data_IF_024440628491
#
_entry.id   IF_024440628491
#
_cell.length_a   1.000
_cell.length_b   1.000
_cell.length_c   1.000
_cell.angle_alpha   90.00
_cell.angle_beta   90.00
_cell.angle_gamma   90.00
#
_symmetry.space_group_name_H-M   'P 1'
#
loop_
_entity.id
_entity.type
_entity.pdbx_description
1 polymer ?
#
# COMPACT_ATOMS: atom_id res chain seq x y z
N UNK A 1 6.78 3.36 -12.62
CA UNK A 1 5.51 2.88 -12.67
C UNK A 1 6.09 1.62 -11.57
N UNK A 2 5.05 1.37 -10.08
CA UNK A 2 5.46 -0.08 -10.16
C UNK A 2 4.08 -0.89 -9.82
N UNK A 3 4.07 -2.09 -10.12
CA UNK A 3 2.96 -2.97 -9.29
C UNK A 3 3.46 -3.74 -8.49
N UNK A 4 3.22 -4.13 -7.43
CA UNK A 4 3.39 -5.30 -6.58
C UNK A 4 1.94 -6.06 -6.03
N UNK A 5 2.27 -6.92 -5.47
CA UNK A 5 1.00 -7.72 -5.02
C UNK A 5 1.63 -9.09 -4.42
N UNK A 6 0.54 -9.73 -3.12
CA UNK A 6 0.83 -10.62 -2.92
C UNK A 6 -0.20 -11.67 -2.61
N UNK A 7 -0.28 -12.87 -2.57
CA UNK A 7 -1.70 -13.92 -2.31
C UNK A 7 -1.07 -14.62 -1.04
N UNK A 8 -2.64 -15.00 -0.22
CA UNK A 8 -2.71 -15.41 0.91
C UNK A 8 -1.35 -15.38 2.40
N UNK A 9 -1.72 -14.17 2.08
CA UNK A 9 -0.84 -13.46 3.55
C UNK A 9 -1.59 -13.05 4.60
N UNK A 10 -1.22 -13.67 5.58
CA UNK A 10 -1.93 -13.15 7.21
C UNK A 10 -1.17 -11.67 7.78
N UNK A 11 -1.65 -10.75 7.83
CA UNK A 11 -1.45 -9.68 7.90
C UNK A 11 -1.94 -9.12 9.42
N UNK A 12 -1.37 -8.99 10.69
CA UNK A 12 -1.70 -8.54 12.17
C UNK A 12 -2.34 -7.49 11.72
N UNK A 13 -3.72 -6.91 13.09
CA UNK A 13 -3.61 -5.52 13.16
C UNK A 13 -2.54 -4.30 13.37
N UNK A 14 -2.54 -2.88 12.89
CA UNK A 14 -1.96 -2.10 12.29
C UNK A 14 -0.65 -2.64 12.01
N UNK A 15 -0.39 -3.52 11.38
CA UNK A 15 0.58 -3.85 10.71
C UNK A 15 1.07 -3.70 9.16
N UNK A 16 1.92 -3.74 8.56
CA UNK A 16 1.95 -3.48 6.88
C UNK A 16 1.87 -4.82 6.36
N UNK A 17 0.74 -4.13 5.02
CA UNK A 17 0.30 -5.10 4.36
C UNK A 17 1.59 -5.74 3.52
N UNK A 18 2.13 -6.68 3.55
CA UNK A 18 3.64 -7.51 2.17
C UNK A 18 3.12 -7.23 1.03
N UNK A 19 3.85 -6.95 0.27
CA UNK A 19 3.92 -6.74 -1.52
C UNK A 19 5.07 -8.33 -1.63
N UNK A 20 5.11 -8.95 -1.93
CA UNK A 20 6.33 -10.28 -1.57
C UNK A 20 6.61 -10.51 -3.25
N UNK A 21 5.09 -10.14 -4.54
CA UNK A 21 5.93 -10.27 -5.36
C UNK A 21 5.93 -8.91 -6.06
N UNK A 22 6.64 -8.58 -7.69
CA UNK A 22 6.78 -7.17 -8.17
C UNK A 22 6.17 -7.79 -9.47
N UNK A 23 5.32 -7.72 -10.18
CA UNK A 23 4.87 -8.17 -12.12
C UNK A 23 5.80 -6.36 -12.82
N UNK A 24 5.35 -5.23 -12.54
CA UNK A 24 6.14 -4.38 -13.16
C UNK A 24 6.89 -3.72 -11.99
N UNK A 25 8.52 -3.01 -12.95
CA UNK A 25 9.09 -2.20 -11.97
C UNK A 25 9.84 -1.39 -12.92
N UNK A 26 9.51 -0.45 -13.49
CA UNK A 26 10.04 0.92 -14.28
C UNK A 26 10.36 1.83 -13.97
N UNK A 27 11.68 1.81 -14.64
CA UNK A 27 12.52 2.99 -14.32
C UNK A 27 12.73 3.14 -12.60
N UNK A 28 13.45 3.96 -12.01
CA UNK A 28 13.37 4.66 -10.83
C UNK A 28 12.69 5.39 -9.89
N UNK A 29 11.55 5.69 -10.46
CA UNK A 29 10.66 6.48 -10.02
C UNK A 29 10.14 5.97 -8.58
N UNK A 30 9.41 5.01 -8.54
CA UNK A 30 8.94 3.88 -7.61
C UNK A 30 9.10 2.33 -7.51
N UNK A 31 10.21 2.12 -6.55
CA UNK A 31 10.62 0.75 -6.32
C UNK A 31 10.03 0.37 -4.73
N UNK A 32 10.06 -1.25 -5.16
CA UNK A 32 9.95 -1.99 -3.77
C UNK A 32 11.19 -1.76 -3.02
N UNK A 33 11.43 -1.45 -1.84
CA UNK A 33 12.43 -1.36 -0.68
C UNK A 33 12.29 -2.73 0.11
N UNK A 34 11.43 -2.93 0.10
CA UNK A 34 10.86 -3.93 1.37
C UNK A 34 9.31 -4.49 1.18
N UNK A 35 9.65 -6.04 1.63
CA UNK A 35 7.82 -5.80 1.79
C UNK A 35 7.17 -5.29 2.51
N UNK A 36 5.78 -4.26 1.58
CA UNK A 36 5.12 -3.40 2.29
C UNK A 36 5.69 -2.07 2.41
N UNK A 37 6.97 -2.05 1.69
CA UNK A 37 7.23 -0.39 1.71
C UNK A 37 7.86 0.43 0.35
N UNK A 38 6.81 0.72 -0.33
CA UNK A 38 7.26 0.99 -1.76
C UNK A 38 8.64 2.83 -1.62
N UNK A 39 9.29 2.61 -1.94
CA UNK A 39 10.38 4.29 -1.94
C UNK A 39 9.69 4.77 -3.35
N UNK A 40 9.69 6.41 -3.31
CA UNK A 40 9.20 7.31 -4.11
C UNK A 40 10.33 8.00 -4.42
N UNK A 41 10.85 8.06 -5.45
CA UNK A 41 12.34 8.57 -5.59
C UNK A 41 12.37 9.90 -6.38
N UNK A 42 11.40 10.22 -7.08
CA UNK A 42 11.35 11.04 -7.95
C UNK A 42 10.01 12.18 -7.41
N UNK A 43 10.60 13.35 -7.43
CA UNK A 43 9.18 14.61 -7.52
C UNK A 43 8.22 14.42 -8.70
N UNK A 44 7.42 14.57 -8.12
CA UNK A 44 5.95 14.55 -9.06
C UNK A 44 4.55 14.17 -8.24
N UNK A 45 3.41 13.47 -9.02
CA UNK A 45 2.52 12.93 -8.56
C UNK A 45 1.86 11.67 -8.53
N UNK A 46 1.74 10.59 -7.77
CA UNK A 46 1.79 9.67 -8.03
C UNK A 46 0.62 9.23 -7.58
N UNK A 47 -0.49 8.50 -8.77
CA UNK A 47 -1.35 7.44 -8.44
C UNK A 47 -1.06 6.20 -7.88
N UNK A 48 -2.08 6.08 -6.91
CA UNK A 48 -1.85 4.46 -5.96
C UNK A 48 -3.06 3.95 -6.29
N UNK A 49 -3.11 3.12 -6.74
CA UNK A 49 -4.07 2.71 -6.71
C UNK A 49 -4.08 0.98 -6.15
N UNK A 50 -4.78 0.35 -4.58
CA UNK A 50 -4.97 -0.67 -4.25
C UNK A 50 -6.04 -1.16 -4.12
N UNK A 51 -6.19 -3.01 -4.38
CA UNK A 51 -7.24 -3.56 -4.19
C UNK A 51 -6.80 -5.18 -3.59
N UNK A 52 -7.89 -5.22 -2.29
CA UNK A 52 -7.36 -6.51 -1.87
C UNK A 52 -8.64 -6.91 -1.22
N UNK A 53 -8.39 -8.45 -1.50
CA UNK A 53 -9.66 -9.16 -0.78
C UNK A 53 -9.59 -10.38 -0.06
N UNK A 54 -10.00 -10.52 1.36
CA UNK A 54 -9.46 -11.01 2.38
C UNK A 54 -10.74 -11.57 3.25
N UNK A 55 -10.48 -11.96 4.29
CA UNK A 55 -10.67 -13.14 5.16
C UNK A 55 -10.75 -12.36 6.77
N UNK A 56 -11.03 -11.60 7.38
CA UNK A 56 -11.35 -11.34 9.00
C UNK A 56 -11.00 -12.36 9.74
N UNK A 57 -9.85 -12.62 10.32
CA UNK A 57 -9.44 -13.56 11.78
C UNK A 57 -11.02 -13.51 12.68
N UNK A 58 -11.07 -12.57 13.12
CA UNK A 58 -12.02 -12.22 13.97
C UNK A 58 -13.22 -11.07 13.40
N UNK A 59 -14.14 -11.42 13.34
CA UNK A 59 -15.49 -10.15 12.64
C UNK A 59 -15.25 -9.31 13.51
N UNK A 60 -15.49 -8.00 12.68
CA UNK A 60 -15.26 -6.72 12.53
C UNK A 60 -14.66 -5.78 11.48
N UNK A 61 -14.61 -4.85 11.88
CA UNK A 61 -14.03 -4.26 10.21
C UNK A 61 -12.41 -4.32 10.17
N UNK A 62 -12.73 -4.79 8.75
CA UNK A 62 -11.59 -4.58 7.86
C UNK A 62 -11.29 -3.39 7.35
N UNK A 63 -10.34 -2.78 7.52
CA UNK A 63 -9.59 -1.52 7.04
C UNK A 63 -8.25 -1.48 6.50
N UNK A 64 -8.08 -1.07 5.57
CA UNK A 64 -6.81 -0.77 4.54
C UNK A 64 -6.49 1.09 4.60
N UNK A 65 -5.45 1.28 4.99
CA UNK A 65 -4.96 3.08 5.01
C UNK A 65 -3.59 2.90 4.23
N UNK A 66 -3.47 3.89 3.64
CA UNK A 66 -1.69 4.37 2.97
C UNK A 66 -1.42 5.32 4.49
N UNK A 67 -0.22 4.48 4.91
CA UNK A 67 0.67 5.64 5.56
C UNK A 67 1.23 6.49 4.53
N UNK A 68 2.02 7.29 4.39
CA UNK A 68 3.42 8.28 3.64
C UNK A 68 4.08 8.62 4.89
N UNK A 69 5.60 8.06 4.46
CA UNK A 69 6.59 8.44 5.89
C UNK A 69 6.07 7.82 7.29
N UNK A 70 5.53 7.14 7.36
CA UNK A 70 4.58 6.48 8.64
C UNK A 70 3.51 7.32 9.33
N UNK A 71 3.19 8.58 8.44
CA UNK A 71 1.61 9.13 8.96
C UNK A 71 0.53 8.35 8.09
N UNK A 72 -0.62 8.26 8.93
CA UNK A 72 -1.58 7.74 7.59
C UNK A 72 -2.48 8.63 6.88
N UNK A 73 -2.88 8.25 6.44
CA UNK A 73 -3.65 9.34 5.25
C UNK A 73 -4.87 9.09 5.44
N UNK A 74 -5.76 10.44 5.74
CA UNK A 74 -6.79 9.79 5.97
C UNK A 74 -7.88 10.07 4.61
N UNK A 75 -7.65 10.34 3.55
CA UNK A 75 -8.02 10.38 2.09
C UNK A 75 -7.77 9.24 1.78
N UNK A 76 -6.91 8.38 2.00
CA UNK A 76 -6.64 7.00 1.50
C UNK A 76 -7.09 5.72 2.13
N UNK A 77 -8.15 5.38 2.02
CA UNK A 77 -8.53 4.44 3.31
C UNK A 77 -9.30 3.40 2.48
N UNK A 78 -10.04 2.33 3.06
CA UNK A 78 -11.07 1.85 2.11
C UNK A 78 -11.69 0.40 3.71
N UNK A 79 -12.79 0.43 3.93
CA UNK A 79 -13.14 -0.19 5.57
C UNK A 79 -14.12 -1.18 5.30
N UNK A 80 -14.56 -2.13 5.69
CA UNK A 80 -15.73 -3.19 5.50
C UNK A 80 -15.46 -4.07 6.67
N UNK A 81 -17.33 -3.85 6.73
CA UNK A 81 -17.47 -5.09 8.41
C UNK A 81 -17.66 -6.67 7.37
N UNK A 82 -16.51 -7.30 8.02
CA UNK A 82 -16.40 -8.63 7.67
C UNK A 82 -16.42 -9.73 8.70
N UNK A 83 -17.01 -10.93 8.58
CA UNK A 83 -17.33 -12.14 9.05
C UNK A 83 -16.25 -12.92 8.86
N UNK A 84 -15.99 -13.77 9.69
CA UNK A 84 -14.85 -14.83 9.46
C UNK A 84 -14.91 -15.95 8.45
N UNK A 85 -15.77 -16.29 7.78
CA UNK A 85 -15.81 -17.14 6.10
C UNK A 85 -15.89 -16.35 5.51
N UNK A 86 -16.28 -15.25 5.33
CA UNK A 86 -17.01 -14.18 4.13
C UNK A 86 -15.28 -13.33 3.39
N UNK A 87 -15.77 -13.69 2.07
CA UNK A 87 -14.17 -12.85 1.72
C UNK A 87 -15.17 -11.53 1.40
N UNK A 88 -14.69 -10.35 1.94
CA UNK A 88 -14.71 -9.18 1.19
C UNK A 88 -13.56 -8.52 0.57
N UNK A 89 -14.01 -7.53 -0.48
CA UNK A 89 -13.46 -6.70 -1.00
C UNK A 89 -12.86 -4.91 -0.48
N UNK A 90 -11.90 -4.88 -0.59
CA UNK A 90 -11.49 -3.44 0.10
C UNK A 90 -10.39 -2.48 -1.18
N UNK A 91 -10.54 -1.82 -1.50
CA UNK A 91 -10.25 -1.17 -2.60
C UNK A 91 -10.30 0.66 -2.70
N UNK A 92 -8.99 0.99 -2.52
CA UNK A 92 -9.01 2.84 -2.55
C UNK A 92 -8.13 3.31 -3.74
N UNK A 93 -7.92 4.39 -4.36
CA UNK A 93 -7.25 5.21 -5.10
C UNK A 93 -7.30 6.62 -4.80
N UNK A 94 -5.70 6.84 -4.96
CA UNK A 94 -5.01 7.88 -3.99
C UNK A 94 -3.99 8.88 -5.23
N UNK A 95 -4.05 10.52 -4.83
CA UNK A 95 -3.12 10.75 -5.21
C UNK A 95 -1.56 11.21 -3.77
N UNK A 96 -0.38 10.99 -4.62
CA UNK A 96 0.55 11.15 -3.37
C UNK A 96 1.25 11.78 -4.17
N UNK A 97 1.43 13.07 -3.43
CA UNK A 97 2.66 14.42 -4.12
C UNK A 97 4.53 14.04 -3.17
N UNK A 98 5.03 14.07 -3.79
CA UNK A 98 6.31 14.27 -4.09
C UNK A 98 7.16 15.20 -3.96
N UNK A 99 7.47 16.35 -3.09
CA UNK A 99 7.99 17.50 -3.27
C UNK A 99 9.20 17.58 -4.10
N UNK A 100 10.12 16.54 -3.55
CA UNK A 100 11.86 16.55 -4.28
C UNK A 100 12.37 15.14 -4.59
N UNK A 101 12.91 15.24 -5.25
CA UNK A 101 13.83 13.92 -5.98
C UNK A 101 15.04 13.76 -5.02
N UNK A 102 14.84 12.43 -4.44
CA UNK A 102 15.79 11.41 -3.98
C UNK A 102 17.25 11.58 -4.46
N UNK A 103 17.31 11.94 -5.74
CA UNK A 103 18.73 11.09 -6.19
C UNK A 103 20.00 12.30 -6.55
N UNK A 104 19.58 13.38 -6.10
CA UNK A 104 20.79 14.91 -6.68
C UNK A 104 20.97 15.74 -5.06
N UNK A 105 20.43 15.05 -4.09
CA UNK A 105 20.75 16.11 -2.76
C UNK A 105 21.44 14.64 -1.76
N UNK A 106 21.87 15.25 -1.06
CA UNK A 106 23.51 13.94 -0.17
C UNK A 106 22.50 13.85 0.92
N UNK A 107 21.50 14.52 1.44
CA UNK A 107 20.38 14.30 2.18
C UNK A 107 19.22 14.06 2.01
N UNK A 108 18.54 13.85 1.21
CA UNK A 108 17.19 13.46 0.40
C UNK A 108 16.87 11.85 0.89
N UNK A 109 16.01 11.30 2.22
CA UNK A 109 15.40 10.15 1.30
C UNK A 109 14.25 10.16 0.73
N UNK A 110 13.91 8.70 0.14
CA UNK A 110 12.93 8.84 -0.58
C UNK A 110 11.51 9.40 0.16
N UNK A 111 10.16 9.54 -0.47
CA UNK A 111 8.77 9.63 0.43
C UNK A 111 9.05 8.06 0.46
N UNK A 112 8.47 7.48 1.44
CA UNK A 112 8.01 6.17 1.61
C UNK A 112 6.58 5.56 1.66
N UNK A 113 5.85 5.07 0.76
CA UNK A 113 4.24 4.86 1.08
C UNK A 113 4.43 2.83 1.54
N UNK A 114 3.49 2.74 2.94
CA UNK A 114 2.98 1.41 2.97
C UNK A 114 1.44 1.46 3.15
N UNK A 115 1.03 0.44 2.69
CA UNK A 115 -0.40 0.15 3.27
C UNK A 115 -0.30 -0.83 4.59
N UNK A 116 -1.58 -0.07 5.63
CA UNK A 116 -1.53 -0.97 6.68
C UNK A 116 -2.46 -1.66 6.64
N UNK A 117 -2.74 -2.26 7.63
CA UNK A 117 -4.04 -2.67 7.75
C UNK A 117 -4.52 -2.26 9.60
N UNK A 118 -5.25 -1.63 9.31
CA UNK A 118 -5.76 -0.23 10.34
C UNK A 118 -7.08 -1.02 11.30
N UNK A 119 -7.56 -2.39 10.42
CA UNK A 119 -8.77 -2.79 11.07
C UNK A 119 -8.33 -4.28 11.61
N UNK A 120 -9.31 -5.17 11.67
CA UNK A 120 -8.82 -6.57 12.81
C UNK A 120 -8.09 -7.44 11.71
N UNK A 121 -6.99 -8.28 12.57
CA UNK A 121 -6.43 -9.13 11.58
C UNK A 121 -7.13 -9.78 10.57
N UNK A 122 -6.21 -9.60 9.24
CA UNK A 122 -7.18 -10.16 7.71
C UNK A 122 -6.25 -11.26 7.46
N UNK A 123 -6.21 -12.49 6.82
CA UNK A 123 -5.94 -13.20 5.70
C UNK A 123 -6.27 -12.47 4.21
N UNK A 124 -5.40 -11.99 3.66
CA UNK A 124 -5.45 -11.18 2.39
C UNK A 124 -5.37 -12.92 0.94
N UNK A 125 -6.64 -13.49 0.76
CA UNK A 125 -6.55 -14.36 -0.16
C UNK A 125 -5.52 -13.39 -1.85
N UNK A 126 -5.83 -12.22 -1.95
CA UNK A 126 -4.58 -11.20 -2.73
C UNK A 126 -4.56 -9.57 -2.61
N UNK A 127 -3.72 -9.19 -2.48
CA UNK A 127 -3.58 -7.81 -2.27
C UNK A 127 -2.87 -7.36 -3.40
N UNK A 128 -2.97 -6.41 -4.33
CA UNK A 128 -2.47 -5.83 -5.35
C UNK A 128 -2.08 -4.34 -4.79
N UNK A 129 -1.21 -3.63 -5.39
CA UNK A 129 -0.68 -2.21 -5.56
C UNK A 129 -0.46 -1.82 -7.16
N UNK A 130 -1.16 -0.91 -7.58
CA UNK A 130 -0.30 -0.46 -8.95
C UNK A 130 -0.13 1.44 -8.28
N UNK A 131 1.10 1.96 -8.51
CA UNK A 131 1.97 2.94 -8.43
C UNK A 131 2.63 3.55 -9.65
N UNK A 132 1.42 4.41 -10.38
CA UNK A 132 2.03 5.37 -11.50
C UNK A 132 2.60 6.75 -11.15
N UNK A 133 3.42 7.39 -11.73
CA UNK A 133 3.97 8.85 -11.96
C UNK A 133 2.69 9.32 -12.82
N UNK A 134 2.33 10.67 -12.42
CA UNK A 134 1.30 10.90 -13.43
C UNK A 134 1.86 12.33 -14.01
N UNK A 135 2.67 12.87 -13.03
CA UNK A 135 3.65 14.12 -13.77
C UNK A 135 4.71 14.36 -12.76
#
# INVERSE_FOLDING_TARGET
MLEGYSTNVTVAANASVPFNNVTIEKGCTAKLDAPGSIALNKSGVYMVTVDAAGIPSTAGIMSIQLSKDGVLQPQAQSAVTGATTDVDNMSFTTLVQVRQDNTCSCCSSPVVIRVVNTGVPVTYNIVNIVVTKVC
#
